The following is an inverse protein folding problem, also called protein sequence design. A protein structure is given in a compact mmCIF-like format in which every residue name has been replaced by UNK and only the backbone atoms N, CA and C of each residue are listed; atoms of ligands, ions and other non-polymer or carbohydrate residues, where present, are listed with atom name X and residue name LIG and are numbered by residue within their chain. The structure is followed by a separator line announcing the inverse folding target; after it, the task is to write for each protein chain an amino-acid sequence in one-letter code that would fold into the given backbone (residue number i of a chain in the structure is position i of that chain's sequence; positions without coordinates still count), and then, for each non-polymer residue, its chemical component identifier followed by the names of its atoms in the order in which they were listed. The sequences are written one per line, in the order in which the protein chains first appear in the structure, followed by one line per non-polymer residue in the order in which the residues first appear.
data_IF_627521468954
#
_entry.id   IF_627521468954
#
_cell.length_a   1.000
_cell.length_b   1.000
_cell.length_c   1.000
_cell.angle_alpha   90.00
_cell.angle_beta   90.00
_cell.angle_gamma   90.00
#
_symmetry.space_group_name_H-M   'P 1'
#
loop_
_entity.id
_entity.type
_entity.pdbx_description
1 polymer ?
#
# COMPACT_ATOMS: atom_id res chain seq x y z
N UNK A 1 -27.50 39.56 -21.05
CA UNK A 1 -27.32 38.09 -21.20
C UNK A 1 -27.46 37.84 -19.31
N UNK A 2 -28.14 37.44 -19.05
CA UNK A 2 -27.39 36.48 -17.58
C UNK A 2 -26.68 35.84 -17.87
N UNK A 3 -25.26 35.48 -17.13
CA UNK A 3 -24.14 34.70 -17.45
C UNK A 3 -25.03 33.56 -16.29
N UNK A 4 -25.13 32.19 -17.16
CA UNK A 4 -26.59 31.62 -17.17
C UNK A 4 -25.94 30.71 -15.89
N UNK A 5 -26.76 29.89 -15.40
CA UNK A 5 -26.58 29.08 -14.47
C UNK A 5 -25.90 27.89 -14.82
N UNK A 6 -24.07 27.28 -14.41
CA UNK A 6 -23.75 26.16 -14.43
C UNK A 6 -24.03 24.76 -13.66
N UNK A 7 -24.82 24.41 -13.54
CA UNK A 7 -25.28 23.20 -13.24
C UNK A 7 -24.49 22.60 -12.56
N UNK A 8 -24.81 22.47 -10.95
CA UNK A 8 -23.24 21.95 -10.13
C UNK A 8 -23.51 20.19 -10.73
N UNK A 9 -22.59 19.28 -11.14
CA UNK A 9 -23.06 17.95 -11.27
C UNK A 9 -23.50 17.56 -10.04
N UNK A 10 -24.81 16.60 -10.44
CA UNK A 10 -25.62 15.50 -10.35
C UNK A 10 -25.08 14.76 -9.08
N UNK A 11 -23.77 14.45 -9.17
CA UNK A 11 -22.56 13.91 -8.82
C UNK A 11 -21.58 14.17 -6.97
N UNK A 12 -22.75 14.41 -6.54
CA UNK A 12 -22.25 15.90 -4.90
C UNK A 12 -21.70 14.59 -4.04
N UNK A 13 -20.85 14.50 -3.40
CA UNK A 13 -20.22 13.53 -1.97
C UNK A 13 -19.76 14.83 -0.68
N UNK A 14 -20.02 14.31 0.61
CA UNK A 14 -19.58 15.34 1.63
C UNK A 14 -17.43 14.91 0.96
N UNK A 15 -16.88 13.58 0.98
CA UNK A 15 -16.08 13.09 1.06
C UNK A 15 -15.36 12.40 -0.22
N UNK A 16 -14.42 12.80 -1.10
CA UNK A 16 -14.24 11.79 -1.87
C UNK A 16 -12.74 12.03 -1.71
N UNK A 17 -12.11 10.06 -1.40
CA UNK A 17 -11.20 9.71 -1.41
C UNK A 17 -10.34 8.86 -2.65
N UNK A 18 -8.85 9.37 -2.77
CA UNK A 18 -8.44 9.09 -3.87
C UNK A 18 -7.31 7.90 -3.77
N UNK A 19 -7.43 7.23 -4.13
CA UNK A 19 -6.35 5.94 -3.94
C UNK A 19 -7.14 4.56 -2.53
N UNK A 20 -7.00 3.16 -3.08
CA UNK A 20 -7.47 2.56 -2.34
C UNK A 20 -6.53 1.36 -1.92
N UNK A 21 -5.67 1.96 -1.59
CA UNK A 21 -4.31 1.51 -0.58
C UNK A 21 -4.80 1.85 0.81
N UNK A 22 -4.00 1.22 1.97
CA UNK A 22 -4.24 0.81 3.07
C UNK A 22 -4.88 2.18 3.68
N UNK A 23 -3.97 3.60 3.42
CA UNK A 23 -4.33 4.50 4.31
C UNK A 23 -5.99 5.12 3.34
N UNK A 24 -6.23 4.48 2.16
CA UNK A 24 -7.51 5.22 1.59
C UNK A 24 -8.75 4.01 1.80
N UNK A 25 -8.65 3.31 1.91
CA UNK A 25 -9.73 2.58 2.22
C UNK A 25 -10.03 2.72 3.96
N UNK A 26 -8.97 2.81 4.47
CA UNK A 26 -9.33 3.47 5.95
C UNK A 26 -9.85 4.50 6.30
N UNK A 27 -9.50 5.95 5.48
CA UNK A 27 -9.97 6.99 5.29
C UNK A 27 -11.80 6.55 4.77
N UNK A 28 -11.49 6.06 3.98
CA UNK A 28 -13.27 5.45 3.44
C UNK A 28 -14.10 5.29 4.50
N UNK A 29 -13.66 3.96 5.45
CA UNK A 29 -14.04 4.09 6.55
C UNK A 29 -14.21 4.66 7.24
N UNK A 30 -13.54 5.49 7.86
CA UNK A 30 -13.45 6.80 8.78
C UNK A 30 -14.48 7.56 8.42
N UNK A 31 -14.18 7.78 7.15
CA UNK A 31 -15.36 8.53 6.71
C UNK A 31 -17.19 8.51 6.94
N UNK A 32 -16.93 6.98 6.30
CA UNK A 32 -19.21 6.59 5.94
C UNK A 32 -19.28 6.64 7.62
N UNK A 33 -18.69 6.06 8.26
CA UNK A 33 -18.66 5.96 10.08
C UNK A 33 -18.91 7.42 10.38
N UNK A 34 -18.76 8.60 9.83
CA UNK A 34 -19.73 9.83 10.53
C UNK A 34 -20.68 10.26 9.99
N UNK A 35 -21.14 9.08 9.06
CA UNK A 35 -22.27 9.69 8.00
C UNK A 35 -22.37 10.23 6.41
N UNK A 36 -20.81 10.52 6.73
CA UNK A 36 -20.40 11.36 5.69
C UNK A 36 -20.98 10.74 4.10
N UNK A 37 -21.44 10.93 3.09
CA UNK A 37 -21.49 10.55 1.51
C UNK A 37 -20.10 10.04 1.36
N UNK A 38 -19.73 9.45 0.93
CA UNK A 38 -18.46 8.97 0.92
C UNK A 38 -17.83 7.91 -0.43
N UNK A 39 -17.07 9.15 -1.17
CA UNK A 39 -16.56 7.95 -2.71
C UNK A 39 -15.02 7.87 -2.11
N UNK A 40 -14.94 6.46 -2.58
CA UNK A 40 -13.20 6.09 -2.62
C UNK A 40 -13.44 5.74 -4.34
N UNK A 41 -12.57 6.36 -4.89
CA UNK A 41 -11.76 5.99 -6.47
C UNK A 41 -10.34 5.39 -6.50
N UNK A 42 -10.23 4.03 -6.87
CA UNK A 42 -9.12 3.44 -7.58
C UNK A 42 -8.99 2.92 -8.50
N UNK A 43 -7.49 3.30 -9.46
CA UNK A 43 -7.04 3.19 -10.42
C UNK A 43 -7.44 1.92 -10.83
N UNK A 44 -6.66 0.67 -10.39
CA UNK A 44 -7.00 -0.61 -10.13
C UNK A 44 -8.30 -1.14 -10.63
N UNK A 45 -8.21 -2.25 -10.93
CA UNK A 45 -9.42 -2.78 -11.37
C UNK A 45 -10.14 -3.44 -10.40
N UNK A 46 -8.98 -3.26 -9.02
CA UNK A 46 -9.47 -4.19 -7.64
C UNK A 46 -8.75 -3.82 -6.61
N UNK A 47 -9.48 -3.46 -5.14
CA UNK A 47 -8.84 -3.31 -4.21
C UNK A 47 -8.22 -4.83 -3.27
N UNK A 48 -6.94 -4.63 -4.14
CA UNK A 48 -5.63 -5.74 -3.94
C UNK A 48 -4.20 -5.00 -3.54
N UNK A 49 -3.60 -5.81 -3.05
CA UNK A 49 -2.39 -5.44 -2.92
C UNK A 49 -1.17 -5.66 -3.88
N UNK A 50 -1.78 -4.68 -5.04
CA UNK A 50 -0.75 -4.94 -6.42
C UNK A 50 0.58 -3.97 -5.97
N UNK A 51 0.63 -2.97 -5.38
CA UNK A 51 2.18 -2.64 -4.81
C UNK A 51 3.33 -3.59 -3.96
N UNK A 52 4.26 -4.09 -4.24
CA UNK A 52 4.90 -4.68 -3.64
C UNK A 52 4.91 -4.27 -1.71
N UNK A 53 5.08 -5.28 -1.00
CA UNK A 53 4.96 -4.95 0.49
C UNK A 53 5.70 -6.53 1.36
N UNK A 54 6.35 -5.81 2.10
CA UNK A 54 7.05 -6.93 3.02
C UNK A 54 5.57 -7.50 3.98
N UNK A 55 4.51 -7.10 3.88
CA UNK A 55 3.60 -7.47 4.54
C UNK A 55 3.56 -8.31 6.22
N UNK A 56 4.83 -7.87 7.09
CA UNK A 56 4.90 -7.72 8.53
C UNK A 56 4.15 -6.61 8.99
N UNK A 57 3.43 -6.39 9.71
CA UNK A 57 2.53 -5.49 10.63
C UNK A 57 2.09 -6.28 12.26
N UNK A 58 2.42 -4.80 13.03
CA UNK A 58 2.25 -5.14 14.33
C UNK A 58 0.97 -5.46 14.51
N UNK A 59 0.62 -6.03 16.01
CA UNK A 59 -0.53 -6.46 15.87
C UNK A 59 -2.01 -4.96 16.09
N UNK A 60 -0.90 -4.36 16.79
CA UNK A 60 -1.64 -2.82 17.09
C UNK A 60 -2.11 -2.60 15.64
N UNK A 61 -1.38 -2.88 14.54
CA UNK A 61 -1.71 -2.23 13.14
C UNK A 61 -3.89 -2.48 12.67
N UNK A 62 -3.34 -3.56 12.87
CA UNK A 62 -5.11 -4.17 13.05
C UNK A 62 -6.02 -3.72 13.57
N UNK A 63 -5.67 -3.67 14.98
CA UNK A 63 -6.57 -2.68 16.33
C UNK A 63 -6.84 -1.34 16.07
N UNK A 64 -5.83 -0.96 15.45
CA UNK A 64 -5.87 0.40 14.39
C UNK A 64 -7.33 0.52 13.69
N UNK A 65 -6.75 0.19 12.35
CA UNK A 65 -7.45 -0.38 11.35
C UNK A 65 -8.86 -0.89 11.95
N UNK A 66 -9.22 -1.42 13.09
CA UNK A 66 -10.38 -1.59 13.89
C UNK A 66 -10.42 -2.79 12.80
N UNK A 67 -10.05 -3.79 12.53
CA UNK A 67 -9.92 -5.23 11.92
C UNK A 67 -9.74 -6.43 12.66
N UNK A 68 -10.70 -6.97 12.53
CA UNK A 68 -10.61 -8.57 13.66
C UNK A 68 -9.99 -9.35 12.54
N UNK A 69 -9.29 -10.50 12.85
CA UNK A 69 -8.52 -11.21 12.01
C UNK A 69 -9.61 -12.51 11.60
N UNK A 70 -9.67 -12.09 9.95
CA UNK A 70 -10.66 -12.85 9.54
C UNK A 70 -9.80 -14.22 8.89
N UNK A 71 -10.13 -14.89 8.46
CA UNK A 71 -9.82 -16.43 7.72
C UNK A 71 -8.79 -15.85 6.35
N UNK A 72 -7.73 -16.31 6.71
CA UNK A 72 -6.47 -16.06 5.50
C UNK A 72 -6.08 -14.54 5.65
N UNK A 73 -6.65 -13.93 6.56
CA UNK A 73 -5.84 -12.75 7.02
C UNK A 73 -4.21 -12.62 7.83
N UNK A 74 -4.50 -13.68 8.36
CA UNK A 74 -3.21 -13.56 9.53
C UNK A 74 -3.08 -14.72 8.49
N UNK A 75 -1.46 -14.44 7.84
CA UNK A 75 -0.82 -15.98 7.22
C UNK A 75 0.33 -16.77 8.68
N UNK A 76 0.91 -15.86 9.50
CA UNK A 76 1.75 -16.32 10.21
C UNK A 76 1.94 -15.31 11.71
N UNK A 77 1.56 -15.84 12.54
CA UNK A 77 2.14 -14.89 13.66
C UNK A 77 3.84 -14.99 13.67
N UNK A 78 4.19 -14.35 13.90
CA UNK A 78 6.09 -13.71 13.94
C UNK A 78 6.41 -12.79 14.95
N UNK A 79 7.59 -13.73 15.57
CA UNK A 79 8.67 -12.29 16.00
C UNK A 79 9.51 -11.96 15.09
N UNK A 80 10.46 -10.92 15.30
CA UNK A 80 11.42 -10.25 14.83
C UNK A 80 12.92 -10.75 14.79
N UNK A 81 14.10 -10.76 14.03
CA UNK A 81 15.02 -11.19 14.43
C UNK A 81 15.99 -9.74 13.71
N UNK A 82 17.12 -9.43 14.61
CA UNK A 82 17.58 -8.49 13.66
C UNK A 82 19.01 -8.58 13.44
N UNK A 83 19.82 -8.97 12.57
CA UNK A 83 21.33 -9.66 12.16
C UNK A 83 21.94 -8.06 12.39
N UNK A 84 23.14 -7.81 12.92
CA UNK A 84 24.35 -7.10 12.71
C UNK A 84 25.38 -7.67 11.83
N UNK A 85 25.72 -7.11 10.53
CA UNK A 85 26.88 -7.30 10.25
C UNK A 85 27.58 -8.27 10.44
N UNK A 86 28.52 -8.64 12.04
CA UNK A 86 28.93 -9.42 12.20
C UNK A 86 28.32 -11.43 12.63
N UNK A 87 27.18 -11.23 12.09
CA UNK A 87 26.68 -12.31 12.28
C UNK A 87 26.09 -12.58 13.87
N UNK A 88 25.87 -11.45 15.04
CA UNK A 88 25.08 -11.90 15.87
C UNK A 88 23.87 -11.03 15.38
N UNK A 89 23.26 -11.60 16.83
CA UNK A 89 21.25 -11.23 16.59
C UNK A 89 20.66 -10.57 17.70
N UNK A 90 19.86 -10.30 17.43
CA UNK A 90 19.12 -9.81 18.50
C UNK A 90 17.65 -10.07 18.42
N UNK A 91 16.60 -10.52 19.04
CA UNK A 91 15.21 -11.13 19.15
C UNK A 91 14.51 -9.93 19.57
N UNK A 92 13.36 -9.41 18.75
CA UNK A 92 12.57 -8.32 19.45
C UNK A 92 11.55 -9.47 19.65
N UNK A 93 11.29 -9.24 20.98
CA UNK A 93 10.09 -10.46 21.63
C UNK A 93 8.41 -10.18 21.78
N UNK A 94 8.61 -9.05 21.13
CA UNK A 94 6.96 -8.43 20.62
C UNK A 94 6.23 -9.10 19.36
N UNK A 95 5.41 -10.07 19.43
CA UNK A 95 4.92 -10.65 18.21
C UNK A 95 4.10 -9.23 17.50
N UNK A 96 4.06 -9.86 15.86
CA UNK A 96 3.19 -9.44 15.01
C UNK A 96 2.43 -10.22 14.30
N UNK A 97 2.11 -9.90 12.94
CA UNK A 97 1.58 -10.60 11.75
C UNK A 97 2.03 -10.79 10.58
N UNK A 98 2.40 -11.46 9.96
CA UNK A 98 2.43 -12.06 8.62
C UNK A 98 1.29 -11.71 7.95
N UNK A 99 0.49 -11.38 7.16
CA UNK A 99 -0.82 -10.83 6.66
C UNK A 99 -0.77 -11.17 5.09
N UNK A 100 -2.00 -11.55 4.22
CA UNK A 100 -2.46 -11.53 3.61
C UNK A 100 -2.79 -9.84 3.20
N UNK A 101 -2.16 -8.88 2.84
CA UNK A 101 -2.68 -7.43 2.55
C UNK A 101 -3.92 -7.14 1.66
N UNK A 102 -4.22 -8.11 0.71
CA UNK A 102 -5.36 -8.19 0.10
C UNK A 102 -6.30 -8.52 0.78
N UNK A 103 -6.27 -9.46 1.58
CA UNK A 103 -7.45 -9.76 2.18
C UNK A 103 -8.10 -8.46 3.42
N UNK A 104 -7.22 -7.75 4.00
CA UNK A 104 -7.06 -6.53 5.00
C UNK A 104 -7.49 -5.67 4.44
N UNK A 105 -6.79 -5.32 3.33
CA UNK A 105 -7.58 -4.52 1.95
C UNK A 105 -9.43 -4.47 1.76
N UNK A 106 -9.77 -5.52 1.24
CA UNK A 106 -10.75 -5.90 0.70
C UNK A 106 -12.01 -5.93 2.27
N UNK A 107 -11.08 -6.38 3.35
CA UNK A 107 -12.16 -6.28 4.44
C UNK A 107 -12.25 -4.99 5.08
N UNK A 108 -11.05 -3.98 4.75
CA UNK A 108 -11.51 -2.34 5.50
C UNK A 108 -12.13 -1.81 4.50
N UNK A 109 -12.46 -2.05 3.25
CA UNK A 109 -13.27 -1.63 2.40
C UNK A 109 -14.51 -2.49 2.39
N UNK A 110 -15.12 -3.19 2.80
CA UNK A 110 -15.84 -4.00 2.59
C UNK A 110 -16.84 -2.86 3.93
N UNK A 111 -15.99 -2.91 5.16
CA UNK A 111 -16.54 -2.16 6.33
C UNK A 111 -16.85 -0.66 5.98
N UNK A 112 -16.07 -0.13 5.02
CA UNK A 112 -16.50 1.02 4.43
C UNK A 112 -17.91 1.49 3.70
N UNK A 113 -17.82 0.09 3.22
CA UNK A 113 -19.01 -0.05 2.31
C UNK A 113 -20.61 -0.30 2.76
N UNK A 114 -20.28 -1.07 4.01
CA UNK A 114 -21.09 -1.57 5.00
C UNK A 114 -21.89 0.23 5.72
N UNK A 115 -20.79 0.85 5.60
CA UNK A 115 -21.17 2.14 6.01
C UNK A 115 -21.71 3.46 5.07
N UNK A 116 -22.14 2.59 4.06
CA UNK A 116 -22.60 4.10 2.70
C UNK A 116 -21.75 4.15 2.15
N UNK A 117 -20.21 4.01 2.08
CA UNK A 117 -19.14 4.44 1.20
C UNK A 117 -19.23 3.99 -0.25
N UNK A 118 -19.27 4.57 -1.22
CA UNK A 118 -19.27 4.13 -2.58
C UNK A 118 -17.77 4.08 -3.00
N UNK A 119 -17.78 2.49 -3.81
CA UNK A 119 -16.12 2.33 -4.19
C UNK A 119 -16.01 2.31 -6.14
N UNK A 120 -15.79 2.78 -6.30
CA UNK A 120 -15.07 2.59 -7.94
C UNK A 120 -13.44 2.19 -8.31
N UNK A 121 -13.88 0.92 -8.36
CA UNK A 121 -12.57 0.41 -9.29
C UNK A 121 -12.49 0.52 -9.97
N UNK A 122 -11.47 1.00 -11.44
CA UNK A 122 -10.61 1.19 -12.11
C UNK A 122 -11.46 2.88 -12.94
N UNK A 123 -10.74 3.69 -11.69
CA UNK A 123 -11.64 4.80 -11.89
C UNK A 123 -10.25 5.32 -11.82
N UNK A 124 -9.51 6.28 -12.21
CA UNK A 124 -8.41 6.99 -11.68
C UNK A 124 -8.28 8.92 -11.72
N UNK A 125 -8.35 8.71 -10.77
CA UNK A 125 -7.94 10.15 -10.88
C UNK A 125 -7.18 10.81 -11.43
N UNK A 126 -7.66 12.12 -12.01
CA UNK A 126 -6.42 12.85 -13.33
C UNK A 126 -6.50 14.43 -12.70
N UNK A 127 -7.29 15.29 -12.55
CA UNK A 127 -7.08 16.43 -11.35
C UNK A 127 -8.47 17.15 -10.41
N UNK A 128 -7.77 18.14 -10.06
CA UNK A 128 -8.73 19.13 -8.99
C UNK A 128 -8.76 20.26 -9.12
N UNK A 129 -9.89 20.82 -9.01
CA UNK A 129 -9.78 22.23 -8.63
C UNK A 129 -10.65 22.87 -7.69
N UNK A 130 -10.42 24.12 -6.87
CA UNK A 130 -11.22 24.15 -5.47
C UNK A 130 -12.11 25.41 -6.85
N UNK A 131 -13.57 25.65 -6.12
CA UNK A 131 -14.34 26.76 -6.63
C UNK A 131 -14.92 26.67 -5.82
N UNK A 132 -15.79 27.73 -5.62
CA UNK A 132 -16.84 28.48 -4.21
C UNK A 132 -17.56 27.32 -3.23
N UNK A 133 -15.88 27.19 -2.73
CA UNK A 133 -16.14 26.48 -1.79
C UNK A 133 -16.31 24.92 -1.37
N UNK A 134 -16.52 24.56 -2.72
CA UNK A 134 -16.28 22.84 -3.42
C UNK A 134 -14.83 23.04 -4.36
N UNK A 135 -14.57 21.40 -3.58
CA UNK A 135 -13.60 20.92 -4.85
C UNK A 135 -14.64 20.10 -5.95
N UNK A 136 -13.46 20.48 -7.10
CA UNK A 136 -14.51 19.56 -8.13
C UNK A 136 -13.31 18.52 -8.65
N UNK A 137 -13.80 17.31 -8.49
CA UNK A 137 -12.55 16.54 -9.06
C UNK A 137 -13.02 15.69 -10.28
N UNK A 138 -11.70 15.90 -10.95
CA UNK A 138 -11.83 14.77 -12.29
C UNK A 138 -11.18 13.81 -12.25
N UNK A 139 -12.14 12.49 -12.80
CA UNK A 139 -11.32 11.10 -13.16
C UNK A 139 -11.90 10.94 -14.81
N UNK A 140 -11.18 9.62 -15.05
CA UNK A 140 -11.49 8.49 -16.09
C UNK A 140 -12.67 8.57 -16.40
N UNK A 141 -14.02 8.21 -15.75
CA UNK A 141 -15.27 8.35 -15.75
C UNK A 141 -16.24 9.94 -15.60
N UNK A 142 -15.96 10.81 -15.30
CA UNK A 142 -16.43 12.00 -15.43
C UNK A 142 -16.03 13.29 -14.32
N UNK A 143 -16.68 13.84 -13.89
CA UNK A 143 -16.33 14.90 -12.66
C UNK A 143 -17.50 14.69 -11.89
N UNK A 144 -17.04 14.94 -10.47
CA UNK A 144 -17.07 15.04 -9.14
C UNK A 144 -17.36 16.86 -8.31
N UNK A 145 -17.97 16.82 -7.46
CA UNK A 145 -18.18 18.09 -6.42
C UNK A 145 -17.98 17.31 -5.23
N UNK A 146 -16.84 17.72 -4.35
CA UNK A 146 -16.77 17.53 -3.07
C UNK A 146 -16.76 18.48 -1.90
N UNK A 147 -16.88 18.45 -0.63
CA UNK A 147 -16.55 19.33 0.47
C UNK A 147 -15.03 19.04 0.58
N UNK A 148 -14.42 18.24 1.26
CA UNK A 148 -13.73 17.51 1.04
C UNK A 148 -12.68 16.25 -0.09
N UNK A 149 -11.57 16.50 -0.02
CA UNK A 149 -10.80 15.50 -0.95
C UNK A 149 -9.79 14.69 -0.34
N UNK A 150 -9.50 13.58 -0.01
CA UNK A 150 -8.12 13.05 0.45
C UNK A 150 -7.96 12.22 -0.39
N UNK A 151 -6.38 12.83 -0.52
CA UNK A 151 -5.47 12.13 -1.28
C UNK A 151 -4.97 11.20 -0.60
N UNK A 152 -4.68 9.89 -0.94
CA UNK A 152 -4.15 8.73 -0.86
C UNK A 152 -3.48 7.81 -1.27
N UNK A 153 -3.45 8.37 -2.70
CA UNK A 153 -3.27 7.63 -3.82
C UNK A 153 -1.63 7.38 -3.96
N UNK A 154 -0.52 7.29 -2.92
CA UNK A 154 0.72 6.87 -2.35
C UNK A 154 1.59 7.47 -3.41
N UNK A 155 2.62 7.21 -3.45
CA UNK A 155 4.12 8.23 -3.38
C UNK A 155 4.35 9.03 -4.31
N UNK A 156 3.64 8.42 -5.40
CA UNK A 156 4.14 9.11 -6.73
C UNK A 156 2.44 10.48 -6.72
N UNK A 157 2.22 10.75 -5.72
CA UNK A 157 0.32 11.55 -5.96
C UNK A 157 0.53 12.37 -6.48
N UNK A 158 -0.72 12.07 -7.27
CA UNK A 158 -1.48 13.15 -8.42
C UNK A 158 -1.56 14.50 -7.81
N UNK A 159 -2.84 13.62 -6.35
CA UNK A 159 -3.80 14.84 -5.83
C UNK A 159 -2.41 15.74 -5.53
N UNK A 160 -1.58 15.76 -4.44
CA UNK A 160 -0.64 16.59 -3.77
C UNK A 160 0.30 17.61 -4.87
N UNK A 161 0.14 16.99 -6.19
CA UNK A 161 0.82 17.76 -7.51
C UNK A 161 -0.27 18.86 -7.82
N UNK A 162 -1.27 18.09 -7.91
CA UNK A 162 -2.26 19.27 -8.71
C UNK A 162 -2.60 20.01 -7.77
N UNK A 163 -1.91 20.38 -6.33
CA UNK A 163 -2.61 21.10 -5.53
C UNK A 163 -1.35 21.84 -5.09
N UNK A 164 -0.23 21.50 -6.04
CA UNK A 164 1.35 22.28 -6.10
C UNK A 164 1.75 22.20 -4.64
N UNK A 165 1.50 21.12 -3.91
CA UNK A 165 2.46 20.87 -2.67
C UNK A 165 3.59 19.86 -3.03
N UNK A 166 4.70 20.61 -2.91
CA UNK A 166 5.88 20.43 -2.95
C UNK A 166 6.42 19.49 -1.57
N UNK A 167 6.37 18.14 -1.32
CA UNK A 167 6.64 17.24 0.10
C UNK A 167 8.32 17.03 -0.49
N UNK A 168 8.79 17.42 0.54
CA UNK A 168 10.29 16.17 0.24
C UNK A 168 10.72 15.15 1.07
N UNK A 169 10.37 14.40 -0.02
CA UNK A 169 10.35 12.92 0.58
C UNK A 169 11.57 12.26 -0.01
N UNK A 170 12.65 11.76 0.57
CA UNK A 170 13.56 10.73 0.00
C UNK A 170 13.04 9.02 -0.39
N UNK A 171 12.67 8.92 -1.40
CA UNK A 171 11.84 7.45 -1.67
C UNK A 171 13.33 6.12 -1.09
N UNK A 172 13.30 5.55 -0.26
CA UNK A 172 14.15 4.48 -0.78
C UNK A 172 13.54 3.71 -1.41
N UNK A 173 14.12 2.60 -2.94
CA UNK A 173 14.05 1.68 -3.81
C UNK A 173 13.64 0.46 -2.86
N UNK A 174 13.13 -0.41 -3.27
CA UNK A 174 12.96 -1.46 -2.65
C UNK A 174 13.17 -2.89 -4.06
N UNK A 175 13.12 -3.63 -3.67
CA UNK A 175 13.23 -4.85 -4.23
C UNK A 175 12.89 -6.16 -3.60
N UNK A 176 12.00 -6.56 -4.41
CA UNK A 176 11.21 -7.78 -3.17
C UNK A 176 10.99 -9.71 -4.46
N UNK A 177 11.32 -10.26 -3.75
CA UNK A 177 11.02 -11.84 -4.34
C UNK A 177 10.20 -12.66 -3.45
N UNK A 178 9.38 -13.44 -4.46
CA UNK A 178 8.77 -14.81 -3.33
C UNK A 178 9.08 -15.97 -3.91
N UNK A 179 10.13 -16.28 -3.45
CA UNK A 179 10.87 -17.60 -3.83
C UNK A 179 10.34 -18.77 -3.33
N UNK A 180 10.07 -19.87 -4.34
CA UNK A 180 9.50 -21.09 -3.99
C UNK A 180 10.53 -22.07 -3.73
N UNK A 181 10.31 -23.06 -3.09
CA UNK A 181 10.62 -24.46 -3.00
C UNK A 181 12.10 -24.27 -2.13
N UNK A 182 11.92 -22.84 -1.22
CA UNK A 182 12.59 -23.25 -0.09
C UNK A 182 12.05 -23.94 1.34
N UNK A 183 12.91 -23.99 2.07
CA UNK A 183 12.87 -25.16 3.21
C UNK A 183 13.33 -24.20 4.31
N UNK A 184 12.82 -23.10 5.18
CA UNK A 184 12.81 -21.86 6.22
C UNK A 184 13.18 -23.02 7.40
N UNK A 185 14.03 -22.53 8.38
CA UNK A 185 14.18 -22.44 9.41
C UNK A 185 13.08 -22.67 10.83
N UNK A 186 12.45 -21.70 10.48
CA UNK A 186 11.15 -21.72 10.94
C UNK A 186 10.02 -20.30 10.68
N UNK A 187 8.76 -20.44 10.29
CA UNK A 187 7.40 -20.02 9.91
C UNK A 187 6.95 -18.60 10.70
N UNK A 188 7.68 -18.68 11.97
CA UNK A 188 7.24 -17.68 12.95
C UNK A 188 8.21 -16.47 13.24
N UNK A 189 9.17 -16.30 12.62
CA UNK A 189 10.19 -15.64 12.78
C UNK A 189 10.67 -14.74 11.74
N UNK A 190 10.50 -13.24 11.88
CA UNK A 190 10.49 -12.47 10.19
C UNK A 190 12.45 -12.02 10.57
N UNK A 191 13.25 -12.37 9.46
CA UNK A 191 14.64 -11.69 9.41
C UNK A 191 15.04 -10.69 8.88
N UNK A 192 15.53 -9.38 9.70
CA UNK A 192 16.35 -8.22 9.07
C UNK A 192 17.52 -8.29 9.03
N UNK A 193 17.99 -8.08 8.06
CA UNK A 193 19.57 -8.16 8.16
C UNK A 193 20.34 -6.32 7.93
N UNK A 194 20.80 -6.19 8.84
CA UNK A 194 21.70 -5.00 8.50
C UNK A 194 23.40 -4.72 8.06
N UNK A 195 23.75 -4.26 7.48
CA UNK A 195 25.09 -3.46 6.81
C UNK A 195 25.45 -3.21 5.54
N UNK A 196 26.21 -2.20 5.63
CA UNK A 196 25.95 -1.23 4.41
C UNK A 196 26.90 -2.18 3.27
N UNK A 197 27.48 -3.36 3.74
CA UNK A 197 28.27 -4.09 2.72
C UNK A 197 27.07 -5.12 1.84
N UNK A 198 26.10 -5.59 2.40
CA UNK A 198 24.70 -5.79 1.74
C UNK A 198 23.32 -4.88 1.66
N UNK A 199 23.38 -3.79 2.33
CA UNK A 199 22.46 -3.21 1.95
C UNK A 199 22.63 -1.65 2.23
N UNK A 200 23.62 -1.25 1.40
CA UNK A 200 24.05 0.22 1.77
C UNK A 200 22.88 1.04 2.67
N UNK A 201 23.08 1.64 3.27
CA UNK A 201 22.16 2.53 4.38
C UNK A 201 20.69 2.22 3.95
N UNK A 202 20.58 1.07 4.11
CA UNK A 202 19.10 0.32 4.58
C UNK A 202 19.37 -0.64 5.08
N UNK A 203 18.45 -1.83 4.28
CA UNK A 203 18.24 -3.00 4.93
C UNK A 203 17.99 -4.80 3.68
N UNK A 204 17.93 -5.80 4.29
CA UNK A 204 17.54 -6.69 3.31
C UNK A 204 16.87 -7.39 4.86
N UNK A 205 16.09 -8.40 4.29
CA UNK A 205 14.73 -9.05 4.59
C UNK A 205 14.50 -10.09 4.25
N UNK A 206 14.28 -11.81 5.12
CA UNK A 206 13.81 -12.53 4.72
C UNK A 206 12.61 -12.99 5.70
N UNK A 207 11.24 -12.58 4.47
CA UNK A 207 9.83 -13.46 5.78
C UNK A 207 9.72 -14.26 5.52
N UNK A 208 9.34 -15.43 6.19
CA UNK A 208 8.33 -16.43 5.62
C UNK A 208 7.42 -16.65 5.64
N UNK A 209 6.43 -17.10 4.75
CA UNK A 209 5.44 -17.15 4.18
C UNK A 209 4.83 -18.69 4.59
N UNK A 210 5.35 -19.59 4.03
CA UNK A 210 4.73 -20.67 4.54
C UNK A 210 6.33 -21.93 4.76
N UNK A 211 5.56 -22.84 4.68
CA UNK A 211 7.24 -23.71 4.55
C UNK A 211 7.84 -24.16 3.61
N UNK A 212 7.16 -23.54 2.54
CA UNK A 212 7.94 -23.32 1.13
C UNK A 212 7.85 -22.33 0.45
N UNK A 213 7.98 -21.54 0.98
CA UNK A 213 7.74 -19.54 0.53
C UNK A 213 8.42 -18.64 1.63
N UNK A 214 9.35 -18.17 0.86
CA UNK A 214 9.77 -16.74 1.69
C UNK A 214 9.86 -15.65 0.71
N UNK A 215 9.66 -14.38 1.28
CA UNK A 215 9.51 -13.59 0.85
C UNK A 215 11.03 -13.00 1.36
N UNK A 216 11.97 -12.39 0.29
CA UNK A 216 13.04 -11.90 0.30
C UNK A 216 13.38 -10.46 0.09
N UNK A 217 13.83 -9.42 0.40
CA UNK A 217 13.58 -8.17 -0.65
C UNK A 217 15.17 -7.58 0.21
N UNK A 218 15.31 -6.32 -0.75
CA UNK A 218 16.43 -5.59 0.07
C UNK A 218 15.75 -4.00 -0.35
N UNK A 219 16.25 -2.89 0.57
CA UNK A 219 16.12 -1.69 0.65
C UNK A 219 17.53 -0.55 0.80
N UNK A 220 17.53 0.01 -0.72
CA UNK A 220 19.10 0.95 -0.53
C UNK A 220 18.65 2.24 -0.85
N UNK A 221 19.21 3.07 0.07
CA UNK A 221 19.40 4.64 -0.03
C UNK A 221 20.50 5.29 -0.91
N UNK A 222 19.28 6.15 -1.87
CA UNK A 222 20.01 6.47 -2.99
C UNK A 222 21.05 5.85 -3.88
N UNK A 223 20.53 4.53 -4.28
CA UNK A 223 19.98 3.55 -4.90
C UNK A 223 19.49 4.10 -6.07
N UNK A 224 19.96 4.15 -7.55
CA UNK A 224 19.34 4.79 -8.86
C UNK A 224 17.75 3.72 -8.86
N UNK A 225 16.84 4.89 -8.83
CA UNK A 225 15.47 4.04 -9.81
C UNK A 225 15.85 3.05 -10.45
N UNK A 226 15.40 1.88 -10.32
CA UNK A 226 15.41 0.36 -11.51
C UNK A 226 14.22 1.24 -11.90
N UNK A 227 14.17 1.61 -13.61
CA UNK A 227 13.65 1.29 -14.46
C UNK A 227 13.74 0.09 -15.19
N UNK A 228 13.77 -1.24 -14.68
CA UNK A 228 13.56 -2.44 -15.22
C UNK A 228 12.03 -2.13 -15.98
N UNK A 229 12.17 -2.33 -17.50
CA UNK A 229 11.42 -3.22 -18.13
C UNK A 229 11.72 -4.41 -18.05
N UNK A 230 11.49 -4.87 -17.76
CA UNK A 230 11.21 -6.68 -17.51
C UNK A 230 11.44 -7.21 -19.10
N UNK A 231 12.42 -7.08 -19.78
CA UNK A 231 12.16 -8.27 -21.11
C UNK A 231 11.44 -9.35 -21.24
N UNK A 232 10.38 -9.93 -21.92
CA UNK A 232 10.12 -11.14 -21.70
C UNK A 232 10.57 -12.07 -21.41
N UNK A 233 12.27 -12.24 -21.42
CA UNK A 233 13.55 -13.65 -21.15
C UNK A 233 14.05 -12.94 -20.20
N UNK A 234 14.67 -13.80 -19.48
CA UNK A 234 15.78 -13.78 -18.40
C UNK A 234 17.12 -13.50 -19.56
N UNK A 235 17.97 -13.01 -19.48
CA UNK A 235 19.45 -12.90 -19.99
C UNK A 235 20.11 -13.96 -20.06
N UNK A 236 20.53 -14.80 -21.02
CA UNK A 236 21.04 -16.28 -21.50
C UNK A 236 22.11 -16.80 -20.17
N UNK A 237 22.53 -15.60 -19.51
CA UNK A 237 23.35 -16.27 -18.81
C UNK A 237 23.57 -15.93 -16.87
N UNK A 238 22.35 -15.78 -16.42
CA UNK A 238 21.72 -15.83 -15.26
C UNK A 238 21.88 -17.17 -14.37
N UNK A 239 22.80 -17.66 -13.44
CA UNK A 239 22.83 -18.72 -13.20
C UNK A 239 23.31 -18.20 -11.74
N UNK A 240 21.52 -18.74 -11.16
CA UNK A 240 21.33 -18.47 -9.59
C UNK A 240 22.39 -19.83 -8.80
N UNK A 241 23.66 -19.82 -8.29
CA UNK A 241 24.25 -20.84 -7.41
C UNK A 241 23.64 -21.03 -6.85
N UNK A 242 22.35 -21.56 -6.07
CA UNK A 242 22.16 -22.00 -4.93
C UNK A 242 22.99 -23.18 -4.51
N UNK A 243 23.65 -23.51 -3.66
CA UNK A 243 24.07 -24.84 -3.26
C UNK A 243 23.35 -25.01 -2.04
N UNK A 244 23.12 -26.32 -2.58
CA UNK A 244 21.65 -27.41 -1.56
C UNK A 244 22.43 -27.63 -0.52
#
# INVERSE_FOLDING_TARGET
MSLGDLRMPSNRYDVIVVGGGPAGVSAAKSSALTGAKTLLIERNQLIAALKPCGQAISKKTLETAGVKPVQGLVINEVSARVYAPNGRSVKIGETGYMINKTILLQEIAAQAAEHGAEIHVGEAFIDLKRRNGEVLVKTSRGEYSASIVIGADGYNSRVARSLGVQEKSEPIPTLQYLIAGCRPETVDEIRIYLGNGLAPKGYAWMFPVSERIVEVGIGVRGAPRLSIIWPSSPPPNFRMNLSM
#
